data_IF_954006953986
#
_entry.id   IF_954006953986
#
_cell.length_a   1.000
_cell.length_b   1.000
_cell.length_c   1.000
_cell.angle_alpha   90.00
_cell.angle_beta   90.00
_cell.angle_gamma   90.00
#
_symmetry.space_group_name_H-M   'P 1'
#
loop_
_entity.id
_entity.type
_entity.pdbx_description
1 polymer ?
#
# COMPACT_ATOMS: atom_id res chain seq x y z
N UNK A 1 -8.78 17.51 11.35
CA UNK A 1 -8.98 15.96 11.83
C UNK A 1 -8.48 15.06 10.19
N UNK A 2 -7.48 14.44 10.15
CA UNK A 2 -6.78 14.40 9.15
C UNK A 2 -7.30 12.71 9.07
N UNK A 3 -8.37 12.49 7.81
CA UNK A 3 -8.40 11.20 7.95
C UNK A 3 -7.62 10.31 7.60
N UNK A 4 -7.92 9.87 8.33
CA UNK A 4 -6.74 7.92 8.33
C UNK A 4 -6.99 7.06 7.58
N UNK A 5 -6.76 7.26 6.05
CA UNK A 5 -6.65 6.79 4.71
C UNK A 5 -6.32 5.27 5.22
N UNK A 6 -5.20 4.83 5.78
CA UNK A 6 -4.63 4.04 6.42
C UNK A 6 -6.02 2.82 6.54
N UNK A 7 -6.83 3.12 6.63
CA UNK A 7 -7.77 2.05 6.96
C UNK A 7 -8.30 1.38 6.33
N UNK A 8 -8.66 2.22 4.78
CA UNK A 8 -9.43 1.91 3.41
C UNK A 8 -7.49 1.43 2.75
N UNK A 9 -6.55 1.49 3.27
CA UNK A 9 -5.72 0.93 2.18
C UNK A 9 -5.45 -0.07 2.57
N UNK A 10 -5.20 -0.37 4.21
CA UNK A 10 -5.15 -1.97 5.13
C UNK A 10 -6.18 -2.93 4.58
N UNK A 11 -7.48 -2.47 4.29
CA UNK A 11 -8.35 -3.46 3.56
C UNK A 11 -8.17 -3.64 1.93
N UNK A 12 -7.92 -2.82 1.71
CA UNK A 12 -7.14 -3.09 -0.04
C UNK A 12 -6.26 -4.04 0.10
N UNK A 13 -5.07 -3.97 0.86
CA UNK A 13 -3.93 -5.27 1.24
C UNK A 13 -4.64 -5.89 1.36
N UNK A 14 -5.53 -6.34 2.61
CA UNK A 14 -6.13 -7.59 2.93
C UNK A 14 -6.97 -8.72 1.94
N UNK A 15 -7.09 -7.78 0.62
CA UNK A 15 -7.80 -8.40 -0.68
C UNK A 15 -6.94 -9.18 -1.56
N UNK A 16 -5.39 -8.78 -1.39
CA UNK A 16 -4.78 -9.64 -2.19
C UNK A 16 -4.35 -11.06 -1.83
N UNK A 17 -3.95 -10.67 -0.53
CA UNK A 17 -3.68 -11.88 0.85
C UNK A 17 -4.87 -12.78 1.06
N UNK A 18 -5.48 -12.41 0.29
CA UNK A 18 -6.72 -13.71 0.48
C UNK A 18 -7.03 -14.51 -0.62
N UNK A 19 -6.55 -14.44 -1.68
CA UNK A 19 -6.65 -14.94 -2.92
C UNK A 19 -5.41 -16.22 -2.92
N UNK A 20 -5.98 -17.70 -2.25
CA UNK A 20 -5.23 -18.57 -2.96
C UNK A 20 -4.47 -19.31 -4.06
N UNK A 21 -4.94 -18.28 -5.33
CA UNK A 21 -3.95 -19.01 -6.59
C UNK A 21 -2.95 -17.54 -6.56
N UNK A 22 -2.12 -16.84 -6.16
CA UNK A 22 -1.26 -16.32 -5.74
C UNK A 22 -0.46 -16.19 -6.22
N UNK A 23 0.33 -17.39 -7.19
CA UNK A 23 1.62 -18.12 -7.67
C UNK A 23 2.32 -16.82 -7.91
N UNK A 24 2.13 -15.75 -8.72
CA UNK A 24 2.80 -14.73 -9.02
C UNK A 24 3.73 -13.49 -8.55
N UNK A 25 2.84 -13.22 -6.99
CA UNK A 25 2.82 -12.14 -6.01
C UNK A 25 3.70 -12.29 -5.24
N UNK A 26 4.56 -12.91 -4.80
CA UNK A 26 5.48 -13.32 -3.94
C UNK A 26 6.63 -11.87 -3.74
N UNK A 27 7.03 -11.00 -5.18
CA UNK A 27 7.55 -9.69 -5.19
C UNK A 27 6.16 -8.22 -4.64
N UNK A 28 5.09 -9.03 -4.91
CA UNK A 28 4.23 -7.53 -4.75
C UNK A 28 3.87 -7.76 -3.09
N UNK A 29 4.20 -9.05 -2.04
CA UNK A 29 3.92 -8.98 -0.87
C UNK A 29 5.14 -8.18 -0.13
N UNK A 30 6.46 -7.89 -1.13
CA UNK A 30 7.53 -7.01 -0.60
C UNK A 30 7.15 -5.94 -0.68
N UNK A 31 6.50 -5.04 -1.25
CA UNK A 31 6.43 -3.64 -1.33
C UNK A 31 5.32 -3.05 -0.27
N UNK A 32 4.14 -3.96 -0.03
CA UNK A 32 2.97 -3.80 0.97
C UNK A 32 3.51 -4.64 1.94
N UNK A 33 5.06 -4.86 2.16
CA UNK A 33 5.14 -5.41 3.70
C UNK A 33 5.03 -4.00 4.50
N UNK A 34 5.59 -2.81 3.98
CA UNK A 34 5.73 -1.61 5.25
C UNK A 34 4.44 -1.19 5.99
N UNK A 35 3.28 -1.56 4.84
CA UNK A 35 1.84 -1.01 5.60
C UNK A 35 1.63 -1.96 6.68
N UNK A 36 1.54 -1.12 8.14
CA UNK A 36 1.23 -1.89 9.45
C UNK A 36 0.30 -0.12 10.02
N UNK A 37 -0.92 -1.20 10.28
CA UNK A 37 -2.22 -0.68 11.42
C UNK A 37 -1.41 0.56 12.50
N UNK A 38 -1.93 1.74 12.65
CA UNK A 38 -0.92 2.32 13.43
C UNK A 38 0.15 3.28 12.99
N UNK A 39 0.87 2.95 12.01
CA UNK A 39 1.82 3.91 11.45
C UNK A 39 1.11 4.85 10.33
N UNK A 40 1.70 6.15 9.89
CA UNK A 40 1.20 6.92 9.16
C UNK A 40 1.19 6.51 7.60
N UNK A 41 0.31 6.83 6.85
CA UNK A 41 0.31 6.11 5.77
C UNK A 41 1.23 6.63 4.38
N UNK A 42 1.61 7.51 4.83
CA UNK A 42 2.45 8.38 4.28
C UNK A 42 3.74 8.10 3.84
N UNK A 43 4.41 7.47 4.90
CA UNK A 43 5.37 6.60 5.46
C UNK A 43 5.55 5.60 4.92
N UNK A 44 4.59 4.39 4.14
CA UNK A 44 4.84 3.31 3.37
C UNK A 44 5.00 3.20 2.28
N UNK A 45 5.23 2.31 1.92
CA UNK A 45 5.88 2.17 0.74
C UNK A 45 5.33 1.94 -0.23
N UNK A 46 5.13 2.56 -1.41
CA UNK A 46 4.74 2.63 -2.73
C UNK A 46 3.50 3.77 -2.51
N UNK A 47 3.49 4.43 -1.73
CA UNK A 47 2.48 5.30 -1.26
C UNK A 47 2.83 6.73 -1.31
N UNK A 48 2.36 7.82 -2.28
CA UNK A 48 2.23 9.15 -2.57
C UNK A 48 1.07 9.73 -2.17
N UNK A 49 1.81 10.89 -0.96
CA UNK A 49 0.77 12.21 -0.54
C UNK A 49 1.22 13.33 -0.56
N UNK A 50 0.13 13.87 -1.06
CA UNK A 50 0.13 15.53 -0.97
C UNK A 50 0.68 16.01 0.01
N UNK A 51 2.20 16.98 -0.05
CA UNK A 51 2.74 17.61 0.71
C UNK A 51 1.74 18.21 1.78
N UNK A 52 0.85 19.17 1.00
CA UNK A 52 -0.13 20.01 1.51
C UNK A 52 -1.35 19.83 2.61
N UNK A 53 -2.44 19.12 1.69
CA UNK A 53 -3.15 18.24 2.48
C UNK A 53 -3.09 16.99 3.44
N UNK A 54 -1.74 16.24 2.97
CA UNK A 54 -1.55 15.16 3.86
C UNK A 54 -2.31 14.09 2.98
N UNK A 55 -3.16 13.99 2.26
CA UNK A 55 -4.21 12.81 1.70
C UNK A 55 -3.27 12.27 0.42
N UNK A 56 -3.50 10.63 0.22
CA UNK A 56 -3.01 9.86 -0.48
C UNK A 56 -3.43 10.00 -1.84
N UNK A 57 -2.50 10.67 -3.38
CA UNK A 57 -2.63 10.93 -4.02
C UNK A 57 -2.04 10.15 -5.08
N UNK A 58 -1.25 8.79 -4.82
CA UNK A 58 -0.59 7.85 -5.53
C UNK A 58 -0.58 6.51 -5.03
N UNK A 59 -0.44 5.07 -5.18
CA UNK A 59 -0.28 4.15 -4.90
C UNK A 59 0.42 2.90 -5.93
N UNK A 60 1.29 2.42 -5.39
CA UNK A 60 2.39 2.10 -6.59
C UNK A 60 2.78 0.33 -5.41
N UNK A 61 2.16 -0.37 -6.29
CA UNK A 61 1.56 -1.89 -5.70
C UNK A 61 2.67 -3.11 -6.74
N UNK A 62 3.56 -2.69 -7.68
CA UNK A 62 3.66 -3.76 -8.62
C UNK A 62 5.11 -3.60 -9.06
N UNK A 63 6.46 -4.72 -9.29
CA UNK A 63 7.35 -4.62 -9.45
C UNK A 63 7.80 -3.53 -10.72
N UNK A 64 8.67 -3.12 -10.75
CA UNK A 64 9.26 -2.36 -11.71
C UNK A 64 10.04 -3.43 -12.34
N UNK A 65 9.60 -4.12 -13.34
CA UNK A 65 9.97 -5.11 -14.78
C UNK A 65 10.97 -3.97 -15.15
N UNK A 66 12.37 -4.05 -14.47
CA UNK A 66 13.28 -3.48 -15.13
C UNK A 66 13.63 -4.94 -16.49
N UNK A 67 13.12 -4.54 -17.31
CA UNK A 67 13.52 -5.48 -18.86
C UNK A 67 15.06 -5.67 -19.07
#
# INVERSE_FOLDING_TARGET
MMIDESSALLQFKSSFTKNPFSFGWTSLSENIVTWKNGTDCCSWDGITCDTISGHVIGLNLGREGIE
#
